data_IF_729239381084
#
_entry.id   IF_729239381084
#
_cell.length_a   1.000
_cell.length_b   1.000
_cell.length_c   1.000
_cell.angle_alpha   90.00
_cell.angle_beta   90.00
_cell.angle_gamma   90.00
#
_symmetry.space_group_name_H-M   'P 1'
#
loop_
_entity.id
_entity.type
_entity.pdbx_description
1 polymer ?
#
# COMPACT_ATOMS: atom_id res chain seq x y z
N UNK A 1 3.19 -1.19 21.52
CA UNK A 1 2.22 -2.18 20.96
C UNK A 1 1.68 -1.50 19.58
N UNK A 2 1.75 -0.50 19.28
CA UNK A 2 1.06 0.12 18.15
C UNK A 2 1.58 0.14 16.90
N UNK A 3 2.91 -0.67 16.41
CA UNK A 3 3.43 -0.70 15.17
C UNK A 3 3.34 -1.83 14.70
N UNK A 4 3.05 -2.93 15.24
CA UNK A 4 2.25 -4.50 15.36
C UNK A 4 0.71 -4.25 14.58
N UNK A 5 -0.07 -3.55 15.16
CA UNK A 5 -1.69 -3.28 14.28
C UNK A 5 -1.46 -2.63 13.28
N UNK A 6 -0.62 -1.31 13.08
CA UNK A 6 -0.73 -1.10 11.50
C UNK A 6 0.36 -1.71 10.65
N UNK A 7 1.04 -2.62 10.21
CA UNK A 7 1.18 -3.54 9.54
C UNK A 7 0.27 -4.71 9.44
N UNK A 8 -0.19 -5.30 10.66
CA UNK A 8 -1.29 -6.10 10.32
C UNK A 8 -2.97 -5.58 9.07
N UNK A 9 -3.42 -4.56 9.65
CA UNK A 9 -4.06 -4.02 8.63
C UNK A 9 -3.65 -3.41 7.16
N UNK A 10 -3.05 -2.83 7.25
CA UNK A 10 -1.86 -2.90 5.81
C UNK A 10 -1.57 -4.31 5.07
N UNK A 11 -1.60 -5.23 5.80
CA UNK A 11 -1.52 -6.54 5.42
C UNK A 11 -2.68 -7.10 4.55
N UNK A 12 -3.84 -6.84 5.73
CA UNK A 12 -4.98 -7.82 5.40
C UNK A 12 -5.61 -6.88 3.79
N UNK A 13 -5.59 -5.45 4.52
CA UNK A 13 -5.49 -4.49 2.96
C UNK A 13 -4.78 -5.11 1.48
N UNK A 14 -3.95 -5.17 1.80
CA UNK A 14 -3.08 -5.77 0.32
C UNK A 14 -3.60 -7.28 0.40
N UNK A 15 -3.93 -8.20 1.05
CA UNK A 15 -4.79 -9.09 0.64
C UNK A 15 -6.07 -8.59 0.19
N UNK A 16 -6.92 -8.12 0.50
CA UNK A 16 -8.28 -7.60 0.10
C UNK A 16 -7.94 -7.37 -1.60
N UNK A 17 -7.24 -6.28 -1.81
CA UNK A 17 -6.82 -5.96 -3.50
C UNK A 17 -7.33 -6.64 -4.47
N UNK A 18 -7.78 -6.45 -5.19
CA UNK A 18 -8.05 -7.07 -6.63
C UNK A 18 -6.14 -7.22 -7.42
N UNK A 19 -6.00 -8.17 -7.83
CA UNK A 19 -4.73 -8.49 -8.78
C UNK A 19 -4.45 -7.47 -9.38
N UNK A 20 -5.76 -6.40 -10.29
CA UNK A 20 -5.27 -5.13 -11.38
C UNK A 20 -4.28 -3.69 -9.87
N UNK A 21 -5.59 -3.95 -8.75
CA UNK A 21 -5.36 -2.85 -7.38
C UNK A 21 -3.90 -3.05 -6.89
N UNK A 22 -3.14 -4.51 -6.93
CA UNK A 22 -2.22 -4.82 -6.40
C UNK A 22 -0.82 -4.61 -7.34
N UNK A 23 -0.84 -4.86 -8.35
CA UNK A 23 -0.24 -4.66 -9.55
C UNK A 23 -0.21 -3.18 -9.66
N UNK A 24 -0.94 -2.24 -9.66
CA UNK A 24 -0.45 -0.85 -9.50
C UNK A 24 0.16 -0.50 -8.30
N UNK A 25 -0.31 -0.76 -7.04
CA UNK A 25 0.50 -0.55 -6.01
C UNK A 25 2.26 -0.78 -6.15
N UNK A 26 2.29 -2.54 -6.45
CA UNK A 26 3.74 -2.78 -6.45
C UNK A 26 4.36 -1.89 -7.82
N UNK A 27 4.22 -1.50 -8.51
CA UNK A 27 4.95 -0.55 -9.45
C UNK A 27 4.91 0.58 -9.14
N UNK A 28 4.22 1.09 -8.83
CA UNK A 28 4.29 2.51 -7.83
C UNK A 28 5.37 2.78 -5.89
N UNK A 29 5.40 1.76 -6.09
CA UNK A 29 6.30 1.36 -4.66
C UNK A 29 7.56 0.74 -5.37
N UNK A 30 7.45 0.07 -6.03
CA UNK A 30 9.10 -0.31 -6.66
C UNK A 30 9.81 0.83 -7.71
N UNK A 31 9.32 1.56 -8.02
CA UNK A 31 9.51 2.48 -8.83
C UNK A 31 10.30 3.36 -7.94
N UNK A 32 10.55 3.32 -6.62
CA UNK A 32 11.76 4.12 -5.60
C UNK A 32 12.62 3.51 -5.11
N UNK A 33 13.69 3.75 -5.81
CA UNK A 33 15.02 3.53 -5.40
C UNK A 33 15.24 3.52 -4.12
N UNK A 34 14.91 4.57 -3.43
CA UNK A 34 15.42 4.95 -1.81
C UNK A 34 14.03 4.36 -1.22
N UNK A 35 14.80 3.53 -0.03
CA UNK A 35 13.66 2.97 1.19
C UNK A 35 12.54 3.53 1.66
N UNK A 36 13.66 5.02 2.32
CA UNK A 36 12.85 6.13 2.70
C UNK A 36 11.48 6.95 1.52
N UNK A 37 12.05 6.91 1.03
CA UNK A 37 10.50 7.36 -0.65
C UNK A 37 9.25 5.79 -0.91
N UNK A 38 9.93 5.17 -0.82
CA UNK A 38 9.20 4.04 -0.51
C UNK A 38 8.21 3.89 0.33
N UNK A 39 8.84 3.78 2.13
CA UNK A 39 7.94 4.21 3.35
C UNK A 39 7.59 5.47 2.91
N UNK A 40 7.25 6.42 2.60
CA UNK A 40 6.84 7.50 2.20
C UNK A 40 5.27 7.65 1.47
N UNK A 41 5.47 7.06 0.35
CA UNK A 41 4.81 6.14 -0.76
C UNK A 41 3.69 5.33 0.29
N UNK A 42 4.24 4.57 0.74
CA UNK A 42 3.40 3.40 1.48
C UNK A 42 2.57 3.84 2.27
N UNK A 43 3.17 5.07 3.01
CA UNK A 43 2.14 5.88 4.42
C UNK A 43 1.05 6.24 3.41
N UNK A 44 1.33 7.25 2.31
CA UNK A 44 0.42 7.65 1.66
C UNK A 44 -0.61 6.75 1.34
N UNK A 45 -0.38 5.87 0.34
CA UNK A 45 -1.37 5.14 0.13
C UNK A 45 -2.34 3.80 1.03
N UNK A 46 -1.93 4.13 2.21
CA UNK A 46 -2.58 3.25 3.50
C UNK A 46 -3.86 3.19 3.21
N UNK A 47 -4.50 4.74 3.27
CA UNK A 47 -6.00 4.89 3.25
C UNK A 47 -6.88 4.26 2.14
N UNK A 48 -5.76 4.37 0.80
CA UNK A 48 -6.60 3.72 -0.54
C UNK A 48 -6.52 2.13 -0.13
N UNK A 49 -5.70 1.24 0.25
CA UNK A 49 -5.50 0.04 0.52
C UNK A 49 -6.49 -0.63 1.57
N UNK A 50 -6.73 0.11 2.73
CA UNK A 50 -7.49 0.06 3.44
C UNK A 50 -9.32 -0.26 2.99
N UNK A 51 -9.02 0.48 1.83
CA UNK A 51 -10.56 0.55 1.29
C UNK A 51 -10.51 -0.52 -0.17
N UNK A 52 -9.80 -0.96 -0.06
CA UNK A 52 -9.46 -1.79 -1.09
C UNK A 52 -9.55 -0.91 -2.82
N UNK A 53 -8.79 0.05 -2.70
CA UNK A 53 -8.63 0.88 -3.55
C UNK A 53 -7.37 0.85 -4.47
N UNK A 54 -7.33 0.98 -5.47
CA UNK A 54 -5.83 0.73 -6.56
C UNK A 54 -5.50 2.38 -6.51
N UNK A 55 -4.05 2.73 -6.89
CA UNK A 55 -3.26 3.76 -6.97
C UNK A 55 -4.40 5.01 -7.80
N UNK A 56 -4.93 4.59 -8.78
CA UNK A 56 -5.18 5.22 -9.78
C UNK A 56 -6.91 5.10 -9.75
N UNK A 57 -7.69 4.37 -9.04
CA UNK A 57 -9.12 4.27 -8.77
C UNK A 57 -9.28 5.57 -7.95
N UNK A 58 -10.85 6.34 -8.88
CA UNK A 58 -11.24 7.48 -8.69
C UNK A 58 -12.65 7.19 -7.36
#
# INVERSE_FOLDING_TARGET
MAALEDDFWLAAGFGALTPAALRSWVLHLTQARQSATRISRLKKARAKILRGEGLNDR
#
